data_IF_714120264389
#
_entry.id   IF_714120264389
#
_cell.length_a   1.000
_cell.length_b   1.000
_cell.length_c   1.000
_cell.angle_alpha   90.00
_cell.angle_beta   90.00
_cell.angle_gamma   90.00
#
_symmetry.space_group_name_H-M   'P 1'
#
loop_
_entity.id
_entity.type
_entity.pdbx_description
1 polymer ?
#
# COMPACT_ATOMS: atom_id res chain seq x y z
N UNK A 1 -10.37 1.68 16.49
CA UNK A 1 -11.02 0.36 16.61
C UNK A 1 -12.62 0.68 17.32
N UNK A 2 -12.36 1.87 18.12
CA UNK A 2 -13.82 2.67 18.31
C UNK A 2 -14.72 3.12 17.56
N UNK A 3 -14.47 3.43 16.71
CA UNK A 3 -15.39 3.68 15.42
C UNK A 3 -15.82 2.80 15.00
N UNK A 4 -15.34 1.35 14.63
CA UNK A 4 -15.68 0.21 13.99
C UNK A 4 -16.76 -0.37 15.13
N UNK A 5 -16.51 -0.53 16.30
CA UNK A 5 -17.32 -1.05 17.55
C UNK A 5 -18.73 -0.04 17.19
N UNK A 6 -18.77 0.85 17.09
CA UNK A 6 -20.25 1.84 16.83
C UNK A 6 -20.51 1.31 16.25
N UNK A 7 -19.67 1.67 14.70
CA UNK A 7 -20.79 1.22 13.48
C UNK A 7 -21.20 -0.85 13.59
N UNK A 8 -20.86 -1.74 13.93
CA UNK A 8 -21.26 -2.52 14.90
C UNK A 8 -22.59 -2.47 15.13
N UNK A 9 -22.57 -1.99 16.29
CA UNK A 9 -23.26 -1.60 17.41
C UNK A 9 -25.08 -1.41 16.51
N UNK A 10 -24.21 -0.16 15.36
CA UNK A 10 -25.51 0.48 14.43
C UNK A 10 -25.67 -0.48 13.96
N UNK A 11 -25.33 -1.47 12.89
CA UNK A 11 -25.75 -2.03 12.14
C UNK A 11 -26.54 -3.42 12.49
N UNK A 12 -25.90 -3.54 13.84
CA UNK A 12 -26.98 -4.66 14.41
C UNK A 12 -28.19 -4.07 14.96
N UNK A 13 -28.50 -2.92 15.59
CA UNK A 13 -29.41 -2.10 15.95
C UNK A 13 -30.40 -2.03 14.77
N UNK A 14 -30.10 -0.92 13.92
CA UNK A 14 -30.80 -1.02 12.58
C UNK A 14 -31.00 -1.54 11.01
N UNK A 15 -30.32 -2.61 11.75
CA UNK A 15 -30.35 -3.95 10.78
C UNK A 15 -29.40 -3.69 9.31
N UNK A 16 -28.50 -2.55 9.45
CA UNK A 16 -27.79 -2.58 8.13
C UNK A 16 -26.35 -3.03 8.15
N UNK A 17 -25.78 -3.67 7.05
CA UNK A 17 -25.23 -4.48 6.58
C UNK A 17 -23.77 -3.62 6.83
N UNK A 18 -22.42 -3.99 7.38
CA UNK A 18 -21.06 -3.51 8.05
C UNK A 18 -20.23 -3.75 6.90
N UNK A 19 -19.61 -2.98 6.34
CA UNK A 19 -18.27 -3.54 5.85
C UNK A 19 -17.19 -2.85 6.79
N UNK A 20 -16.26 -3.60 6.44
CA UNK A 20 -14.97 -3.43 7.12
C UNK A 20 -13.78 -3.25 5.71
N UNK A 21 -12.60 -1.64 5.97
CA UNK A 21 -11.79 -1.72 4.94
C UNK A 21 -10.31 -2.09 5.67
N UNK A 22 -9.57 -2.67 5.39
CA UNK A 22 -8.38 -3.32 5.94
C UNK A 22 -7.31 -2.55 5.60
N UNK A 23 -6.99 -1.74 5.76
CA UNK A 23 -5.41 -0.74 5.49
C UNK A 23 -4.23 -0.65 6.05
N UNK A 24 -4.54 -1.26 7.20
CA UNK A 24 -3.40 -0.95 7.79
C UNK A 24 -2.81 -2.11 8.65
N UNK A 25 -1.81 -2.41 8.32
CA UNK A 25 -0.99 -4.05 9.00
C UNK A 25 -0.81 -3.31 10.47
N UNK A 26 -1.75 -3.47 11.49
CA UNK A 26 -1.97 -2.80 12.84
C UNK A 26 -0.27 -3.42 13.65
N UNK A 27 0.21 -4.74 13.31
CA UNK A 27 1.64 -5.42 13.91
C UNK A 27 2.81 -4.97 13.44
N UNK A 28 2.86 -3.54 12.18
CA UNK A 28 3.73 -3.10 12.11
C UNK A 28 3.99 -2.06 12.75
N UNK A 29 2.93 -1.58 13.40
CA UNK A 29 2.78 -0.13 13.62
C UNK A 29 2.29 -0.03 15.07
N UNK A 30 3.01 -1.58 16.17
CA UNK A 30 2.93 -1.56 17.17
C UNK A 30 4.55 -0.43 18.24
N UNK A 31 5.27 -0.81 17.53
CA UNK A 31 6.41 0.15 17.60
C UNK A 31 5.96 1.80 18.10
N UNK A 32 4.81 2.38 17.71
CA UNK A 32 4.73 3.89 17.54
C UNK A 32 3.41 3.82 19.34
N UNK A 33 3.32 2.70 19.98
CA UNK A 33 2.46 2.49 21.06
C UNK A 33 3.95 2.56 21.94
N UNK A 34 3.66 3.32 23.32
CA UNK A 34 4.46 3.21 23.85
C UNK A 34 4.89 2.27 24.68
N UNK A 35 3.93 1.59 25.32
CA UNK A 35 4.06 0.81 26.24
C UNK A 35 4.62 -0.67 25.42
N UNK A 36 4.25 -0.67 24.06
CA UNK A 36 5.14 -1.70 23.23
C UNK A 36 6.53 -1.05 22.85
N UNK A 37 6.85 -0.11 22.94
CA UNK A 37 7.97 0.35 22.53
C UNK A 37 9.36 0.25 24.13
N UNK A 38 8.44 0.16 25.12
CA UNK A 38 9.09 -0.18 26.44
C UNK A 38 8.88 -1.82 26.53
N UNK A 39 8.22 -2.28 25.98
CA UNK A 39 8.14 -3.81 26.11
C UNK A 39 9.73 -4.53 25.07
N UNK A 40 9.78 -3.84 23.95
CA UNK A 40 10.62 -4.42 22.90
C UNK A 40 11.85 -3.99 23.36
N UNK A 41 12.04 -2.75 24.35
CA UNK A 41 13.88 -2.17 24.90
C UNK A 41 13.98 -2.99 25.81
N UNK A 42 12.95 -3.88 26.74
CA UNK A 42 13.39 -5.08 27.39
C UNK A 42 13.68 -6.07 27.33
N UNK A 43 14.52 -6.63 27.83
CA UNK A 43 15.01 -7.89 27.49
C UNK A 43 14.46 -9.45 28.23
N UNK A 44 14.43 -10.27 27.68
CA UNK A 44 13.50 -11.76 27.73
C UNK A 44 12.12 -11.45 28.15
N UNK A 45 11.41 -11.86 29.03
CA UNK A 45 9.80 -12.21 29.49
C UNK A 45 9.07 -10.65 28.75
N UNK A 46 9.35 -9.49 28.31
CA UNK A 46 8.94 -8.27 28.03
C UNK A 46 9.41 -8.40 26.26
N UNK A 47 10.29 -8.82 25.77
CA UNK A 47 10.15 -8.71 24.42
C UNK A 47 9.52 -10.27 23.73
N UNK A 48 9.24 -11.14 24.78
CA UNK A 48 8.36 -12.40 24.30
C UNK A 48 6.89 -11.94 24.25
N UNK A 49 6.67 -11.16 25.20
CA UNK A 49 5.19 -10.18 25.27
C UNK A 49 5.04 -9.37 24.12
N UNK A 50 6.08 -8.67 23.89
CA UNK A 50 5.66 -7.61 22.45
C UNK A 50 5.61 -8.54 21.06
N UNK A 51 6.30 -9.34 21.01
CA UNK A 51 6.72 -10.80 19.92
C UNK A 51 5.25 -11.30 20.01
N UNK A 52 4.33 -11.30 20.89
CA UNK A 52 3.00 -12.30 21.38
C UNK A 52 2.16 -11.24 20.76
N UNK A 53 2.08 -9.89 21.34
CA UNK A 53 0.84 -8.81 20.67
C UNK A 53 1.19 -8.56 19.39
N UNK A 54 2.39 -8.61 18.58
CA UNK A 54 2.61 -8.66 17.59
C UNK A 54 1.62 -9.54 16.49
N UNK A 55 2.86 -10.90 16.70
CA UNK A 55 2.22 -12.54 16.28
C UNK A 55 0.89 -12.98 16.63
N UNK A 56 -0.18 -12.94 17.73
CA UNK A 56 -1.48 -13.47 18.58
C UNK A 56 -2.10 -13.01 18.77
N UNK A 57 -1.87 -11.67 19.55
CA UNK A 57 -3.19 -11.10 19.56
C UNK A 57 -3.94 -9.89 18.90
N UNK A 58 -2.49 -9.29 18.23
CA UNK A 58 -2.95 -8.34 17.16
C UNK A 58 -3.78 -8.94 16.11
N UNK A 59 -3.46 -10.12 15.29
CA UNK A 59 -4.18 -11.09 14.26
C UNK A 59 -5.21 -11.44 15.11
N UNK A 60 -5.68 -11.83 16.00
CA UNK A 60 -7.46 -12.20 16.35
C UNK A 60 -7.86 -11.26 16.82
N UNK A 61 -7.13 -10.01 17.20
CA UNK A 61 -8.14 -9.17 17.37
C UNK A 61 -8.87 -8.28 16.16
N UNK A 62 -7.85 -8.31 14.89
CA UNK A 62 -8.54 -7.94 13.88
C UNK A 62 -9.36 -9.07 13.09
N UNK A 63 -8.87 -10.27 12.87
CA UNK A 63 -9.81 -11.15 12.89
C UNK A 63 -11.25 -11.81 13.49
N UNK A 64 -11.59 -11.64 14.76
CA UNK A 64 -12.62 -11.22 15.32
C UNK A 64 -13.62 -10.12 15.10
N UNK A 65 -12.93 -8.97 14.84
CA UNK A 65 -13.53 -7.49 14.01
C UNK A 65 -13.87 -8.00 12.97
N UNK A 66 -13.37 -8.50 12.02
CA UNK A 66 -13.35 -8.86 10.38
C UNK A 66 -14.80 -9.68 10.94
N UNK A 67 -14.75 -10.84 11.04
CA UNK A 67 -15.55 -11.81 11.61
C UNK A 67 -17.00 -11.25 12.06
N UNK A 68 -16.78 -9.92 12.43
CA UNK A 68 -18.48 -9.87 12.89
C UNK A 68 -19.17 -8.97 12.04
N UNK A 69 -18.28 -8.19 11.16
CA UNK A 69 -18.82 -7.72 9.64
C UNK A 69 -19.32 -8.80 8.46
N UNK A 70 -20.09 -8.23 7.69
CA UNK A 70 -20.62 -8.87 6.67
C UNK A 70 -19.81 -9.16 5.50
N UNK A 71 -18.95 -7.59 5.29
CA UNK A 71 -17.93 -7.24 4.03
C UNK A 71 -16.32 -7.12 4.66
N UNK A 72 -15.75 -7.61 3.94
CA UNK A 72 -14.05 -7.28 4.59
C UNK A 72 -13.51 -6.92 3.07
N UNK A 73 -13.10 -5.31 3.36
CA UNK A 73 -12.29 -5.27 1.49
C UNK A 73 -10.84 -4.90 2.15
N UNK A 74 -10.13 -6.14 1.28
CA UNK A 74 -8.51 -5.79 1.16
C UNK A 74 -8.03 -4.84 0.19
N UNK A 75 -6.54 -3.82 0.26
CA UNK A 75 -6.29 -3.26 -0.56
C UNK A 75 -5.92 -4.37 -1.77
N UNK A 76 -5.05 -5.60 -1.58
CA UNK A 76 -4.40 -6.33 -2.54
C UNK A 76 -4.67 -7.68 -2.23
N UNK A 77 -4.36 -8.47 -2.86
CA UNK A 77 -4.10 -10.00 -2.46
C UNK A 77 -3.33 -10.57 -1.72
N UNK A 78 -2.26 -9.91 -1.63
CA UNK A 78 -1.50 -10.26 -0.47
C UNK A 78 -2.21 -9.71 1.29
N UNK A 79 -2.93 -8.63 1.00
CA UNK A 79 -4.09 -8.27 2.46
C UNK A 79 -5.24 -8.93 2.78
N UNK A 80 -5.18 -9.80 1.33
CA UNK A 80 -6.43 -10.61 1.63
C UNK A 80 -6.20 -12.09 2.03
N UNK A 81 -5.24 -12.34 1.88
CA UNK A 81 -4.43 -14.22 2.19
C UNK A 81 -4.00 -13.69 3.79
N UNK A 82 -3.21 -12.55 4.25
CA UNK A 82 -2.80 -12.07 5.30
C UNK A 82 -4.08 -12.11 6.75
N UNK A 83 -5.19 -11.57 5.80
CA UNK A 83 -6.72 -11.70 6.49
C UNK A 83 -6.82 -13.15 6.70
N UNK A 84 -6.48 -13.66 5.76
CA UNK A 84 -7.28 -14.87 5.65
C UNK A 84 -6.20 -16.25 6.40
N UNK A 85 -4.79 -15.33 6.58
CA UNK A 85 -4.14 -15.77 7.82
C UNK A 85 -4.52 -16.10 9.46
N UNK A 86 -5.11 -14.61 9.26
CA UNK A 86 -5.70 -14.44 10.69
C UNK A 86 -6.58 -15.29 11.35
N UNK A 87 -7.25 -15.71 10.60
CA UNK A 87 -8.55 -16.44 10.32
C UNK A 87 -9.82 -15.73 10.28
N UNK A 88 -9.78 -14.88 9.13
CA UNK A 88 -10.59 -14.23 8.79
C UNK A 88 -12.09 -15.41 8.24
N UNK A 89 -12.94 -15.20 8.22
CA UNK A 89 -14.42 -16.09 7.64
C UNK A 89 -15.17 -15.48 7.30
N UNK A 90 -15.25 -13.97 7.34
CA UNK A 90 -16.21 -13.04 6.39
C UNK A 90 -15.65 -12.91 4.99
N UNK A 91 -16.63 -12.58 4.04
CA UNK A 91 -16.14 -12.74 3.03
C UNK A 91 -15.48 -11.51 2.51
N UNK A 92 -13.77 -11.74 2.22
CA UNK A 92 -13.24 -10.60 1.58
C UNK A 92 -13.48 -10.31 0.26
N UNK A 93 -13.29 -9.04 0.27
CA UNK A 93 -12.95 -8.30 -1.57
C UNK A 93 -12.06 -7.51 -1.69
N UNK A 94 -11.21 -8.29 -2.79
CA UNK A 94 -10.19 -7.04 -2.85
C UNK A 94 -10.85 -5.96 -3.84
N UNK A 95 -10.49 -4.37 -2.81
CA UNK A 95 -10.62 -3.70 -3.31
C UNK A 95 -9.89 -2.52 -3.05
N UNK A 96 -8.85 -2.00 -4.18
CA UNK A 96 -7.56 -1.00 -3.74
C UNK A 96 -8.01 0.37 -3.53
N UNK A 97 -7.04 1.09 -3.36
CA UNK A 97 -7.48 2.41 -3.28
C UNK A 97 -7.56 3.45 -4.36
N UNK A 98 -8.25 3.93 -5.09
CA UNK A 98 -8.33 4.60 -6.19
C UNK A 98 -7.48 6.28 -6.32
N UNK A 99 -6.73 5.96 -7.54
CA UNK A 99 -6.22 7.61 -8.02
C UNK A 99 -7.02 8.47 -8.02
N UNK A 100 -7.17 9.44 -7.88
CA UNK A 100 -7.58 10.80 -8.07
C UNK A 100 -7.66 11.30 -9.61
N UNK A 101 -7.87 12.04 -10.59
CA UNK A 101 -7.60 12.51 -11.95
C UNK A 101 -6.64 13.50 -11.69
N UNK A 102 -6.10 13.91 -10.71
CA UNK A 102 -5.02 14.73 -10.38
C UNK A 102 -3.97 13.91 -10.70
N UNK A 103 -3.48 12.91 -10.24
CA UNK A 103 -2.67 12.22 -10.30
C UNK A 103 -2.29 12.21 -11.80
N UNK A 104 -2.77 11.98 -13.00
CA UNK A 104 -2.68 11.91 -14.06
C UNK A 104 -2.54 12.91 -14.98
N UNK A 105 -2.62 13.89 -14.54
CA UNK A 105 -2.16 15.55 -14.61
C UNK A 105 -0.66 16.35 -14.24
N UNK A 106 -0.24 17.08 -14.77
CA UNK A 106 0.52 18.28 -14.36
C UNK A 106 0.85 19.35 -15.43
N UNK A 107 0.83 20.50 -14.68
CA UNK A 107 0.39 21.56 -15.22
C UNK A 107 2.13 21.59 -16.15
N UNK A 108 2.26 21.86 -17.20
CA UNK A 108 3.31 21.59 -18.03
C UNK A 108 4.54 22.47 -17.81
N UNK A 109 4.04 23.84 -17.23
CA UNK A 109 5.34 24.62 -17.20
C UNK A 109 5.56 24.26 -15.79
N UNK A 110 4.73 23.76 -14.98
CA UNK A 110 5.79 23.28 -13.23
C UNK A 110 5.97 22.07 -13.42
N UNK A 111 6.12 21.04 -14.20
CA UNK A 111 6.93 19.87 -14.75
C UNK A 111 8.38 20.74 -15.47
N UNK A 112 8.01 21.70 -16.36
CA UNK A 112 9.21 22.28 -16.98
C UNK A 112 10.07 23.09 -15.85
N UNK A 113 9.52 23.70 -15.21
CA UNK A 113 10.59 24.31 -13.76
C UNK A 113 11.38 23.42 -13.11
N UNK A 114 10.58 22.34 -12.35
CA UNK A 114 11.24 21.30 -11.68
C UNK A 114 12.54 20.37 -12.75
N UNK A 115 11.89 20.35 -13.85
CA UNK A 115 13.14 19.59 -14.74
C UNK A 115 14.38 20.49 -15.19
N UNK A 116 13.97 22.10 -15.17
CA UNK A 116 14.80 23.44 -15.17
C UNK A 116 16.05 22.72 -13.76
N UNK A 117 15.21 22.82 -12.27
CA UNK A 117 15.83 23.10 -11.44
C UNK A 117 16.82 22.10 -10.57
N UNK A 118 16.18 20.82 -11.09
CA UNK A 118 16.51 19.36 -10.36
C UNK A 118 17.51 18.82 -11.41
N UNK A 119 16.94 18.51 -12.87
CA UNK A 119 17.65 17.96 -13.84
C UNK A 119 19.07 18.58 -13.94
N UNK A 120 18.92 19.57 -14.23
CA UNK A 120 20.64 20.59 -14.85
C UNK A 120 20.84 19.72 -16.24
N UNK A 121 22.32 19.07 -15.91
CA UNK A 121 23.18 19.16 -17.30
C UNK A 121 22.90 17.31 -17.29
N UNK A 122 22.20 16.79 -16.00
CA UNK A 122 21.74 15.05 -15.81
C UNK A 122 21.19 14.77 -16.68
N UNK A 123 21.27 13.49 -17.44
CA UNK A 123 20.70 12.80 -18.50
C UNK A 123 19.33 12.63 -17.77
N UNK A 124 19.19 11.76 -16.67
CA UNK A 124 17.95 11.57 -16.15
C UNK A 124 17.92 11.73 -14.76
N UNK A 125 16.48 11.98 -14.85
CA UNK A 125 16.18 12.80 -13.39
C UNK A 125 15.55 11.45 -13.05
N UNK A 126 15.73 10.95 -11.34
CA UNK A 126 14.40 10.27 -10.88
C UNK A 126 14.27 10.85 -9.58
N UNK A 127 13.36 10.03 -8.97
CA UNK A 127 11.75 10.92 -7.55
C UNK A 127 11.79 9.23 -6.88
N UNK A 128 11.71 9.68 -5.94
CA UNK A 128 11.48 9.07 -4.25
C UNK A 128 10.70 9.91 -3.35
N UNK A 129 9.22 9.38 -3.07
CA UNK A 129 8.20 10.27 -2.13
C UNK A 129 8.21 9.31 -1.06
N UNK A 130 8.73 9.98 -0.03
CA UNK A 130 8.35 8.99 1.35
C UNK A 130 8.17 10.33 2.43
N UNK A 131 7.38 9.58 3.84
CA UNK A 131 8.44 9.92 4.52
C UNK A 131 9.93 9.72 5.23
N UNK A 132 10.55 10.03 5.69
CA UNK A 132 12.12 10.25 6.01
C UNK A 132 12.48 9.31 6.83
N UNK A 133 11.59 8.19 7.21
CA UNK A 133 11.49 7.16 8.43
C UNK A 133 12.23 5.85 7.99
N UNK A 134 12.59 5.58 9.59
CA UNK A 134 13.37 4.17 9.11
C UNK A 134 12.48 2.69 7.93
N UNK A 135 11.75 2.69 8.54
CA UNK A 135 10.73 1.63 7.78
C UNK A 135 10.94 1.97 6.29
N UNK A 136 10.83 3.21 5.38
CA UNK A 136 11.05 3.34 4.15
C UNK A 136 12.24 2.96 3.74
N UNK A 137 12.93 2.68 4.64
CA UNK A 137 14.58 2.05 4.05
C UNK A 137 15.46 2.70 2.76
N UNK A 138 15.27 4.08 2.96
CA UNK A 138 15.91 4.89 2.34
C UNK A 138 17.43 4.89 2.07
N UNK A 139 18.45 4.23 3.24
CA UNK A 139 19.35 3.78 3.19
C UNK A 139 20.02 3.30 2.57
N UNK A 140 19.11 2.00 2.06
CA UNK A 140 19.22 0.97 1.09
C UNK A 140 19.34 1.97 -0.05
N UNK A 141 18.49 2.61 -0.44
CA UNK A 141 18.62 3.45 -1.49
C UNK A 141 19.68 4.30 -1.93
N UNK A 142 20.01 4.87 -0.83
CA UNK A 142 20.84 5.65 -1.17
C UNK A 142 22.38 4.68 -1.49
N UNK A 143 22.47 3.64 -0.79
CA UNK A 143 23.57 2.63 -1.43
C UNK A 143 23.42 2.36 -2.51
N UNK A 144 22.09 1.75 -3.16
CA UNK A 144 22.16 1.02 -4.08
C UNK A 144 21.92 2.19 -5.27
N UNK A 145 22.51 3.57 -4.94
CA UNK A 145 22.57 5.13 -6.12
C UNK A 145 23.65 5.01 -6.09
N UNK A 146 24.52 4.28 -4.88
CA UNK A 146 26.49 4.52 -5.09
C UNK A 146 27.10 3.61 -6.26
N UNK A 147 26.24 2.51 -6.03
CA UNK A 147 26.24 0.90 -6.80
C UNK A 147 25.66 1.83 -8.78
N UNK A 148 24.78 1.96 -8.75
CA UNK A 148 24.20 2.60 -9.74
C UNK A 148 25.43 3.87 -10.20
N UNK A 149 25.81 4.56 -9.72
CA UNK A 149 26.48 5.48 -10.09
C UNK A 149 28.11 5.37 -10.77
N UNK A 150 28.56 3.53 -9.85
CA UNK A 150 29.42 3.04 -10.72
C UNK A 150 29.55 2.31 -12.21
N UNK A 151 27.77 1.84 -12.04
CA UNK A 151 27.49 1.58 -13.72
C UNK A 151 26.93 2.82 -14.85
N UNK A 152 26.65 3.64 -14.20
CA UNK A 152 26.15 4.83 -15.27
C UNK A 152 26.76 6.29 -15.38
N UNK A 153 27.84 6.43 -14.30
CA UNK A 153 28.63 7.58 -13.77
C UNK A 153 27.57 8.85 -13.47
N UNK A 154 27.85 9.75 -13.29
CA UNK A 154 26.89 10.96 -12.75
C UNK A 154 26.57 11.62 -13.54
N UNK A 155 25.31 10.59 -14.01
CA UNK A 155 24.55 10.97 -15.24
C UNK A 155 23.24 11.52 -14.37
N UNK A 156 22.71 11.20 -13.67
CA UNK A 156 21.54 11.15 -12.68
C UNK A 156 20.99 12.13 -11.48
N UNK A 157 20.03 12.56 -11.27
CA UNK A 157 20.11 13.41 -10.08
C UNK A 157 18.75 12.36 -9.42
N UNK A 158 18.74 12.48 -8.33
CA UNK A 158 17.56 12.06 -7.37
C UNK A 158 16.74 13.22 -6.77
N UNK A 159 15.48 13.34 -7.12
CA UNK A 159 14.54 14.26 -6.10
C UNK A 159 14.09 12.98 -4.89
N UNK A 160 14.36 13.57 -3.49
CA UNK A 160 13.83 13.02 -2.29
C UNK A 160 12.57 13.85 -1.93
N UNK A 161 11.86 13.62 -2.09
CA UNK A 161 10.21 14.37 -1.64
C UNK A 161 9.76 14.31 -0.21
N UNK A 162 9.46 14.60 0.74
CA UNK A 162 9.50 14.43 1.97
C UNK A 162 10.18 14.79 3.04
N UNK A 163 9.45 14.68 4.15
CA UNK A 163 10.58 15.16 5.55
C UNK A 163 10.24 13.74 5.96
N UNK A 164 11.36 13.66 7.30
CA UNK A 164 10.93 12.86 8.74
C UNK A 164 12.56 12.89 9.37
N UNK A 165 12.34 12.45 10.45
CA UNK A 165 13.23 11.98 11.80
C UNK A 165 14.55 11.50 10.77
N UNK A 166 14.43 10.92 9.97
CA UNK A 166 16.01 10.46 9.40
C UNK A 166 16.52 11.43 8.42
N UNK A 167 16.17 12.36 8.09
CA UNK A 167 16.17 13.67 6.66
C UNK A 167 18.08 13.98 7.18
N UNK A 168 18.96 14.22 8.63
CA UNK A 168 20.16 14.42 8.88
C UNK A 168 21.23 13.52 8.82
N UNK A 169 20.52 12.33 9.04
CA UNK A 169 21.32 10.72 8.85
C UNK A 169 21.32 10.24 7.23
N UNK A 170 19.97 10.63 6.76
CA UNK A 170 20.61 10.50 5.05
C UNK A 170 20.88 11.60 4.16
N UNK A 171 20.81 12.57 4.70
CA UNK A 171 21.67 14.09 4.34
C UNK A 171 23.73 13.64 4.20
N UNK A 172 23.85 13.34 5.87
CA UNK A 172 25.36 12.25 5.98
C UNK A 172 25.42 11.02 5.45
N UNK A 173 24.62 10.27 5.24
CA UNK A 173 24.98 9.32 4.14
C UNK A 173 25.11 9.58 2.88
N UNK A 174 24.66 10.52 2.11
CA UNK A 174 24.80 10.84 1.12
C UNK A 174 25.77 11.62 0.73
N UNK A 175 26.40 12.31 1.54
CA UNK A 175 27.90 12.71 1.47
C UNK A 175 28.68 11.70 1.40
N UNK A 176 28.76 10.53 2.66
CA UNK A 176 29.83 9.36 2.94
C UNK A 176 29.90 8.43 1.76
N UNK A 177 28.94 8.78 0.79
CA UNK A 177 28.94 7.60 -0.20
C UNK A 177 29.14 8.70 -1.94
N UNK A 178 29.63 9.97 -1.28
CA UNK A 178 29.83 10.69 -2.87
C UNK A 178 28.47 11.06 -3.68
N UNK A 179 27.31 11.15 -3.05
CA UNK A 179 26.09 11.16 -3.77
C UNK A 179 25.93 12.56 -3.70
N UNK A 180 26.31 13.60 -3.39
CA UNK A 180 26.04 14.87 -3.07
C UNK A 180 25.41 15.61 -4.48
N UNK A 181 26.38 15.74 -5.60
CA UNK A 181 25.91 15.97 -7.20
C UNK A 181 24.72 15.26 -7.77
N UNK A 182 24.15 13.53 -6.18
CA UNK A 182 22.70 13.21 -7.48
C UNK A 182 21.89 13.37 -6.36
N UNK A 183 22.21 13.58 -5.53
CA UNK A 183 20.63 13.22 -4.32
C UNK A 183 20.61 15.19 -4.29
N UNK A 184 19.13 15.21 -4.38
CA UNK A 184 18.60 16.19 -3.81
C UNK A 184 17.16 16.22 -2.77
N UNK A 185 17.48 16.59 -1.48
CA UNK A 185 16.83 16.23 -0.54
C UNK A 185 15.46 17.75 -0.83
N UNK A 186 14.59 17.47 -1.59
CA UNK A 186 13.19 18.49 -1.86
C UNK A 186 12.48 19.10 -0.98
N UNK A 187 12.34 17.95 0.47
CA UNK A 187 11.40 18.44 1.85
C UNK A 187 10.26 17.92 1.43
N UNK A 188 9.11 18.69 2.50
CA UNK A 188 7.72 18.94 1.98
C UNK A 188 6.81 19.27 1.03
N UNK A 189 6.43 18.61 0.17
CA UNK A 189 5.61 18.91 -0.92
C UNK A 189 4.77 18.60 -0.78
N UNK A 190 3.67 19.82 -1.15
CA UNK A 190 2.44 19.46 -1.25
C UNK A 190 1.74 18.42 -1.82
N UNK A 191 0.38 17.88 -1.54
CA UNK A 191 0.58 16.91 -2.31
C UNK A 191 -0.32 17.18 -3.96
N UNK A 192 -0.92 18.08 -4.02
CA UNK A 192 -1.64 18.44 -5.30
C UNK A 192 -0.13 18.84 -6.32
N UNK A 193 0.92 18.85 -5.54
CA UNK A 193 2.21 19.43 -6.57
C UNK A 193 2.79 17.93 -6.70
N UNK A 194 2.98 16.70 -6.09
CA UNK A 194 3.43 15.70 -6.65
C UNK A 194 3.66 15.11 -7.91
N UNK A 195 2.55 15.54 -8.26
CA UNK A 195 2.55 15.02 -9.73
C UNK A 195 3.60 15.07 -10.99
N UNK A 196 3.57 16.63 -10.29
CA UNK A 196 4.61 17.21 -11.33
C UNK A 196 5.99 17.08 -11.50
N UNK A 197 6.32 16.65 -9.97
CA UNK A 197 7.60 15.95 -9.97
C UNK A 197 7.56 14.41 -10.09
N UNK A 198 6.52 13.88 -10.18
CA UNK A 198 6.66 12.62 -10.83
C UNK A 198 6.72 12.77 -12.43
N UNK A 199 5.51 13.24 -13.09
CA UNK A 199 5.61 13.77 -14.43
C UNK A 199 7.52 14.08 -15.44
N UNK A 200 8.27 14.97 -14.26
CA UNK A 200 9.09 15.76 -14.45
C UNK A 200 10.54 13.91 -14.53
N UNK A 201 10.18 13.16 -13.92
CA UNK A 201 10.89 11.83 -13.52
C UNK A 201 11.17 10.78 -14.21
N UNK A 202 12.00 10.51 -14.92
CA UNK A 202 12.36 9.36 -15.67
C UNK A 202 12.15 8.00 -15.22
N UNK A 203 12.45 7.68 -13.90
CA UNK A 203 12.40 6.53 -13.00
C UNK A 203 11.93 6.97 -11.70
N UNK A 204 11.09 6.11 -10.86
CA UNK A 204 10.57 6.37 -9.32
C UNK A 204 11.35 5.32 -9.09
N UNK A 205 12.15 5.51 -7.18
CA UNK A 205 12.75 4.81 -6.81
C UNK A 205 11.98 4.52 -5.71
N UNK A 206 12.24 3.18 -5.29
CA UNK A 206 10.99 2.99 -4.07
C UNK A 206 11.74 1.76 -3.18
N UNK A 207 12.19 1.93 -1.89
CA UNK A 207 12.70 0.72 -1.20
C UNK A 207 12.19 0.25 0.08
N UNK A 208 10.96 0.83 0.19
CA UNK A 208 10.06 0.21 1.85
C UNK A 208 9.71 -1.08 1.37
N UNK A 209 9.58 -1.84 2.64
CA UNK A 209 9.34 -3.08 3.26
C UNK A 209 8.18 -3.26 3.42
N UNK A 210 7.19 -2.46 4.07
CA UNK A 210 6.33 -2.74 4.74
C UNK A 210 4.83 -1.52 3.70
N UNK A 211 4.80 -2.05 2.53
CA UNK A 211 3.08 -1.39 2.06
C UNK A 211 2.30 -2.01 1.97
N UNK A 212 1.02 -1.47 2.00
CA UNK A 212 -0.15 -2.48 2.13
C UNK A 212 -0.36 -2.55 0.64
N UNK A 213 -0.38 -1.38 -0.01
CA UNK A 213 -0.71 -1.54 -1.42
C UNK A 213 0.26 -0.68 -2.30
N UNK A 214 0.89 0.16 -1.45
CA UNK A 214 2.23 1.10 -2.69
C UNK A 214 1.26 2.12 -3.70
N UNK A 215 0.79 3.19 -2.74
CA UNK A 215 -0.13 4.19 -3.96
C UNK A 215 0.71 4.62 -4.20
N UNK A 216 1.77 5.08 -3.79
CA UNK A 216 2.85 5.96 -4.37
C UNK A 216 3.58 5.56 -5.50
N UNK A 217 3.73 4.20 -5.58
CA UNK A 217 4.29 3.35 -6.58
C UNK A 217 3.08 3.86 -7.89
N UNK A 218 1.57 3.83 -7.87
CA UNK A 218 0.78 3.77 -8.87
C UNK A 218 0.74 5.70 -9.15
N UNK A 219 1.06 6.22 -8.43
CA UNK A 219 1.15 7.61 -8.37
C UNK A 219 1.59 7.87 -9.68
N UNK A 220 3.27 7.67 -9.42
CA UNK A 220 4.47 8.23 -10.00
C UNK A 220 3.83 7.05 -11.42
N UNK A 221 3.13 5.40 -11.61
CA UNK A 221 2.70 5.06 -12.65
C UNK A 221 1.70 6.12 -13.40
N UNK A 222 0.92 6.46 -13.14
CA UNK A 222 0.06 7.66 -13.74
C UNK A 222 0.52 8.53 -14.29
N UNK A 223 1.99 9.06 -13.83
CA UNK A 223 2.66 10.43 -14.52
C UNK A 223 3.32 9.30 -16.11
N UNK A 224 3.35 8.21 -16.17
CA UNK A 224 3.67 7.22 -17.31
C UNK A 224 5.67 7.21 -16.69
N UNK A 225 5.67 7.65 -15.20
CA UNK A 225 7.16 7.23 -14.91
C UNK A 225 7.14 5.54 -14.47
N UNK A 226 8.06 4.93 -15.26
CA UNK A 226 8.07 3.47 -14.17
C UNK A 226 8.86 3.36 -13.08
N UNK A 227 8.29 2.15 -12.63
CA UNK A 227 9.14 1.77 -11.07
C UNK A 227 10.22 1.13 -11.08
N UNK A 228 11.42 1.39 -10.20
CA UNK A 228 12.50 0.68 -9.56
C UNK A 228 12.09 0.07 -8.17
N UNK A 229 12.13 -1.12 -7.50
CA UNK A 229 11.37 -0.80 -6.31
C UNK A 229 11.82 -2.35 -5.65
N UNK A 230 12.01 -2.40 -4.29
CA UNK A 230 12.62 -3.96 -3.64
C UNK A 230 11.33 -4.71 -3.78
N UNK A 231 11.08 -5.95 -3.68
CA UNK A 231 10.20 -6.87 -4.28
C UNK A 231 9.71 -7.16 -2.41
N UNK A 232 8.62 -6.68 -2.07
CA UNK A 232 8.09 -6.51 -0.98
C UNK A 232 6.66 -6.37 -0.62
N UNK A 233 5.91 -6.26 0.31
CA UNK A 233 4.19 -6.57 0.03
C UNK A 233 3.96 -4.93 -0.33
N UNK A 234 2.45 -5.09 -1.44
CA UNK A 234 2.08 -4.49 -1.72
C UNK A 234 2.83 -4.11 -2.66
N UNK A 235 4.29 -4.18 -3.14
CA UNK A 235 4.77 -4.20 -4.42
C UNK A 235 4.54 -5.26 -4.97
N UNK A 236 4.58 -6.18 -5.07
CA UNK A 236 4.62 -7.53 -6.09
C UNK A 236 2.51 -7.36 -6.52
N UNK A 237 1.85 -6.88 -5.85
CA UNK A 237 0.51 -6.71 -6.57
C UNK A 237 0.29 -5.60 -7.58
N UNK A 238 1.47 -4.72 -7.44
CA UNK A 238 1.22 -3.83 -8.47
C UNK A 238 2.52 -3.34 -9.66
N UNK A 239 3.66 -4.07 -9.54
CA UNK A 239 4.83 -4.03 -10.20
C UNK A 239 5.22 -5.20 -11.01
N UNK A 240 4.98 -5.28 -11.90
CA UNK A 240 5.73 -6.11 -12.92
C UNK A 240 6.51 -5.97 -14.13
N UNK A 241 7.38 -6.95 -13.72
CA UNK A 241 9.06 -6.97 -14.37
C UNK A 241 8.88 -6.72 -15.64
N UNK A 242 9.50 -6.08 -16.23
CA UNK A 242 9.29 -5.34 -17.75
C UNK A 242 8.48 -4.75 -18.23
N UNK A 243 7.27 -4.75 -17.78
CA UNK A 243 6.43 -3.88 -18.11
C UNK A 243 6.25 -2.84 -17.69
N UNK A 244 5.81 -2.46 -16.57
CA UNK A 244 5.66 -0.82 -15.93
C UNK A 244 6.94 -0.90 -15.10
N UNK A 245 7.99 -1.74 -14.89
CA UNK A 245 9.23 -1.17 -13.77
C UNK A 245 9.59 -2.69 -13.67
N UNK A 246 10.74 -2.75 -12.40
CA UNK A 246 11.26 -3.75 -12.30
C UNK A 246 11.18 -4.13 -10.71
N UNK A 247 11.58 -5.12 -9.96
CA UNK A 247 11.61 -5.41 -8.86
C UNK A 247 13.04 -6.53 -8.86
N UNK A 248 13.53 -5.93 -7.23
CA UNK A 248 14.81 -6.50 -6.98
C UNK A 248 14.95 -6.75 -5.61
N UNK A 249 15.54 -7.85 -5.52
CA UNK A 249 15.56 -8.95 -3.89
C UNK A 249 16.40 -7.46 -3.36
N UNK A 250 16.81 -7.57 -1.92
CA UNK A 250 17.32 -6.46 -0.92
C UNK A 250 19.10 -6.65 -1.32
N UNK A 251 19.40 -6.31 -2.47
CA UNK A 251 20.82 -6.57 -2.97
C UNK A 251 20.93 -5.18 -3.54
N UNK A 252 22.34 -4.20 -3.39
CA UNK A 252 22.11 -3.23 -3.56
C UNK A 252 22.51 -2.90 -5.32
N UNK A 253 23.46 -4.21 -5.68
CA UNK A 253 24.15 -3.93 -6.91
C UNK A 253 22.91 -4.91 -7.52
N UNK A 254 21.91 -5.46 -7.45
CA UNK A 254 21.19 -5.88 -7.80
C UNK A 254 19.58 -4.98 -8.46
N UNK A 255 19.69 -4.33 -7.38
CA UNK A 255 18.84 -3.12 -7.31
C UNK A 255 19.36 -2.15 -7.91
N UNK A 256 20.61 -1.95 -8.15
CA UNK A 256 21.38 -0.77 -9.27
C UNK A 256 21.42 -0.86 -10.90
N UNK A 257 21.66 -2.76 -10.65
CA UNK A 257 21.36 -3.17 -12.37
C UNK A 257 20.16 -2.87 -12.72
N UNK A 258 19.16 -2.84 -11.73
CA UNK A 258 17.50 -3.09 -12.31
C UNK A 258 17.22 -1.55 -12.84
N UNK A 259 17.46 -0.59 -12.27
CA UNK A 259 17.43 0.85 -11.86
C UNK A 259 18.20 1.22 -13.57
N UNK A 260 19.54 0.97 -13.92
CA UNK A 260 20.32 0.85 -14.83
C UNK A 260 19.42 0.36 -15.94
N UNK A 261 19.28 -0.97 -16.14
CA UNK A 261 18.31 -1.74 -17.09
C UNK A 261 17.38 -0.60 -17.68
N UNK A 262 16.67 -0.11 -16.30
CA UNK A 262 15.31 0.60 -16.78
C UNK A 262 15.38 2.02 -17.75
N UNK A 263 16.71 2.68 -17.56
CA UNK A 263 17.05 3.66 -18.40
C UNK A 263 17.81 3.74 -19.54
N UNK A 264 18.63 2.59 -19.51
CA UNK A 264 19.48 2.66 -20.35
C UNK A 264 19.02 1.63 -21.33
N UNK A 265 18.19 0.89 -20.91
CA UNK A 265 17.50 0.22 -22.42
C UNK A 265 16.59 1.04 -23.16
N UNK A 266 17.08 1.78 -24.22
CA UNK A 266 16.16 2.99 -25.08
C UNK A 266 14.68 2.06 -25.86
N UNK A 267 15.01 1.26 -26.20
CA UNK A 267 13.92 0.28 -27.07
C UNK A 267 12.87 0.04 -26.38
N UNK A 268 13.05 -0.07 -25.20
CA UNK A 268 12.28 -0.89 -24.07
C UNK A 268 11.56 -0.06 -23.21
N UNK A 269 12.27 1.28 -23.26
CA UNK A 269 12.00 2.80 -22.29
C UNK A 269 10.04 3.02 -22.50
N UNK A 270 9.97 2.99 -23.81
CA UNK A 270 9.04 3.81 -24.37
C UNK A 270 7.18 2.90 -23.80
N UNK A 271 8.05 0.87 -24.05
CA UNK A 271 7.36 0.42 -23.45
C UNK A 271 6.80 0.20 -21.54
N UNK A 272 7.97 0.16 -20.86
CA UNK A 272 7.81 0.46 -19.62
C UNK A 272 6.88 1.65 -18.98
N UNK A 273 7.08 2.34 -19.73
CA UNK A 273 5.95 4.05 -19.43
C UNK A 273 4.65 3.83 -19.70
N UNK A 274 4.77 3.12 -21.16
CA UNK A 274 3.09 2.57 -21.33
C UNK A 274 2.50 1.84 -20.25
N UNK A 275 3.01 0.74 -19.92
CA UNK A 275 2.83 0.06 -19.01
C UNK A 275 2.89 0.35 -17.83
N UNK A 276 3.01 1.30 -17.06
CA UNK A 276 3.23 1.71 -16.10
C UNK A 276 2.08 3.05 -16.12
N UNK A 277 1.78 3.52 -17.35
CA UNK A 277 0.20 4.20 -17.55
C UNK A 277 -0.83 3.66 -17.70
N UNK A 278 -0.77 2.70 -18.30
CA UNK A 278 -1.79 1.20 -18.14
C UNK A 278 -2.22 1.14 -17.10
N UNK A 279 -1.03 0.19 -16.11
CA UNK A 279 -1.65 -0.45 -14.67
C UNK A 279 -2.24 1.11 -14.11
N UNK A 280 -1.93 1.82 -13.85
CA UNK A 280 -2.06 3.10 -13.12
C UNK A 280 -3.57 3.48 -13.62
N UNK A 281 -4.20 3.32 -15.02
CA UNK A 281 -5.42 3.40 -15.39
C UNK A 281 -6.22 2.98 -14.72
N UNK A 282 -6.08 1.21 -14.27
CA UNK A 282 -6.68 0.48 -13.65
C UNK A 282 -7.80 0.98 -12.82
N UNK A 283 -6.45 1.98 -11.67
CA UNK A 283 -6.44 2.45 -10.26
C UNK A 283 -7.14 3.34 -10.50
N UNK A 284 -8.49 4.35 -11.55
CA UNK A 284 -8.86 5.17 -11.39
C UNK A 284 -9.85 5.30 -10.32
N UNK A 285 -10.24 6.48 -10.12
CA UNK A 285 -11.31 6.55 -8.14
C UNK A 285 -12.39 6.11 -8.72
N UNK A 286 -13.07 6.80 -10.41
CA UNK A 286 -13.98 6.11 -10.83
C UNK A 286 -14.53 4.58 -11.38
N UNK A 287 -13.27 4.25 -11.33
CA UNK A 287 -13.74 3.04 -11.41
C UNK A 287 -13.51 1.68 -10.88
N UNK A 288 -12.68 2.12 -9.30
CA UNK A 288 -13.13 1.60 -7.75
C UNK A 288 -14.00 2.29 -7.12
N UNK A 289 -14.67 2.99 -7.43
CA UNK A 289 -16.11 3.78 -6.89
C UNK A 289 -16.56 2.61 -7.29
N UNK A 290 -17.20 2.36 -8.71
CA UNK A 290 -18.05 1.30 -9.30
C UNK A 290 -17.77 0.21 -9.03
N UNK A 291 -16.65 -0.49 -8.87
CA UNK A 291 -16.24 -1.97 -7.21
C UNK A 291 -16.83 -1.77 -6.47
N UNK A 292 -16.62 -0.64 -6.04
CA UNK A 292 -16.86 -0.59 -4.21
C UNK A 292 -18.50 -0.75 -4.13
N UNK A 293 -19.50 0.24 -5.64
CA UNK A 293 -20.73 -0.03 -5.58
C UNK A 293 -21.40 -1.06 -5.50
N UNK A 294 -20.84 -1.95 -6.76
CA UNK A 294 -21.50 -3.50 -7.18
C UNK A 294 -21.25 -4.10 -5.56
N UNK A 295 -20.13 -4.40 -4.90
CA UNK A 295 -19.42 -5.19 -3.81
C UNK A 295 -20.59 -4.82 -2.75
N UNK A 296 -21.05 -3.35 -2.53
CA UNK A 296 -22.01 -2.98 -1.55
C UNK A 296 -23.66 -3.97 -1.77
N UNK A 297 -23.89 -3.72 -2.87
CA UNK A 297 -25.27 -4.17 -3.52
C UNK A 297 -24.98 -5.60 -3.52
N UNK A 298 -24.07 -6.34 -3.62
CA UNK A 298 -24.01 -7.88 -3.41
C UNK A 298 -24.22 -8.10 -1.76
N UNK A 299 -23.49 -7.16 -1.04
CA UNK A 299 -23.79 -7.72 0.21
C UNK A 299 -24.92 -7.10 0.88
N UNK A 300 -25.78 -6.77 0.52
CA UNK A 300 -27.29 -5.79 0.91
C UNK A 300 -27.70 -7.21 0.09
N UNK A 301 -28.16 -7.57 -0.71
CA UNK A 301 -28.96 -8.61 -1.40
C UNK A 301 -28.48 -9.82 -0.68
N UNK A 302 -26.97 -10.53 -0.56
CA UNK A 302 -26.56 -11.41 0.53
C UNK A 302 -27.39 -11.68 1.72
N UNK A 303 -27.50 -10.39 2.44
CA UNK A 303 -27.62 -10.45 4.28
C UNK A 303 -29.73 -10.51 3.71
N UNK A 304 -30.20 -9.84 3.13
CA UNK A 304 -31.51 -9.84 2.85
C UNK A 304 -32.35 -11.56 2.06
N UNK A 305 -31.23 -12.46 1.86
CA UNK A 305 -31.45 -13.99 1.62
C UNK A 305 -30.99 -14.74 2.75
N UNK A 306 -30.23 -14.33 3.42
CA UNK A 306 -29.78 -14.97 4.57
C UNK A 306 -30.74 -15.08 5.68
N UNK A 307 -31.57 -13.40 5.85
CA UNK A 307 -32.79 -13.65 6.30
C UNK A 307 -34.21 -14.32 5.99
N UNK A 308 -34.32 -13.98 5.07
CA UNK A 308 -35.32 -14.73 4.69
C UNK A 308 -35.27 -15.78 4.65
N UNK A 309 -34.46 -16.68 4.51
CA UNK A 309 -34.09 -18.33 4.88
C UNK A 309 -33.95 -18.54 6.16
N UNK A 310 -33.11 -17.58 7.22
CA UNK A 310 -33.39 -17.90 8.72
C UNK A 310 -34.91 -17.91 9.44
N UNK A 311 -35.90 -16.90 8.74
CA UNK A 311 -37.34 -16.31 9.03
C UNK A 311 -38.28 -17.81 8.32
N UNK A 312 -38.02 -18.68 7.53
CA UNK A 312 -38.33 -19.46 6.77
C UNK A 312 -37.89 -20.44 7.77
N UNK A 313 -36.75 -20.93 8.13
CA UNK A 313 -36.53 -22.29 8.83
C UNK A 313 -36.78 -21.56 10.48
N UNK A 314 -37.03 -20.72 11.04
CA UNK A 314 -37.87 -20.50 12.50
C UNK A 314 -38.94 -20.50 11.87
N UNK A 315 -39.94 -20.58 10.97
CA UNK A 315 -41.20 -21.02 10.79
C UNK A 315 -41.71 -22.40 10.74
N UNK A 316 -40.49 -23.01 9.57
CA UNK A 316 -40.67 -24.46 9.78
C UNK A 316 -40.51 -25.19 11.43
N UNK A 317 -39.57 -24.99 11.82
CA UNK A 317 -39.38 -25.55 13.59
C UNK A 317 -40.53 -25.12 14.05
N UNK A 318 -41.04 -23.37 13.95
CA UNK A 318 -42.23 -23.37 14.96
C UNK A 318 -43.39 -24.35 14.49
N UNK A 319 -43.77 -24.66 13.22
CA UNK A 319 -44.80 -25.49 12.68
C UNK A 319 -44.47 -27.26 13.07
N UNK A 320 -43.45 -27.67 13.23
CA UNK A 320 -42.91 -28.87 13.69
C UNK A 320 -42.96 -28.82 15.34
N UNK A 321 -43.31 -28.37 16.20
CA UNK A 321 -42.73 -27.91 17.72
C UNK A 321 -44.51 -28.16 18.00
N UNK A 322 -45.15 -26.95 17.02
CA UNK A 322 -46.49 -27.11 17.14
C UNK A 322 -47.53 -28.67 17.11
N UNK A 323 -46.64 -29.16 15.95
CA UNK A 323 -47.41 -30.54 15.59
C UNK A 323 -46.98 -31.70 16.04
N UNK A 324 -45.68 -31.74 17.07
CA UNK A 324 -45.28 -32.32 18.32
C UNK A 324 -46.37 -32.14 19.25
N UNK A 325 -46.41 -31.30 19.90
CA UNK A 325 -47.48 -31.06 20.94
C UNK A 325 -48.96 -31.15 20.71
N UNK A 326 -49.39 -30.78 19.16
CA UNK A 326 -51.29 -32.01 19.48
C UNK A 326 -51.03 -33.42 18.84
N UNK A 327 -49.99 -33.92 18.57
CA UNK A 327 -49.93 -35.51 18.87
C UNK A 327 -49.32 -35.85 20.09
N UNK A 328 -49.20 -35.27 21.20
CA UNK A 328 -49.11 -35.78 22.40
C UNK A 328 -50.00 -35.58 23.27
N UNK A 329 -51.23 -34.83 23.07
CA UNK A 329 -52.66 -34.77 23.89
C UNK A 329 -53.62 -35.52 23.54
N UNK A 330 -53.50 -36.60 22.53
CA UNK A 330 -54.28 -38.17 23.40
C UNK A 330 -54.36 -39.11 23.77
#
# INVERSE_FOLDING_TARGET
>A
MISGYAALYMGRKYDIPVAYTYHTRYEEYLHHIKIFQTLEQGGGLDSDLARYGKEVLVPRCVSAFANACDLVFAPTKMMEDCLAGYGTKSRIAILPTGLEDRSFMAAPAEVAAINHMYRGEKRFLFSTVARLEKEKNLDFLLRGLARLKERIGDSFRLMVIGDGSQRKELEALAAQLGLEGNVAFVGKVENRRIPAYQFASDLFLFASKSETQGIVLLEAMAAGCPVVALRASGVVDVVRDGENGYMAEEDEDRWAMAAAQAVLNRGRYPELRRGAAATAAQYRSLRIAAEAERQYERMIVQRRERRASQAMNQAVMRMDLRRLFRAGSL
#
